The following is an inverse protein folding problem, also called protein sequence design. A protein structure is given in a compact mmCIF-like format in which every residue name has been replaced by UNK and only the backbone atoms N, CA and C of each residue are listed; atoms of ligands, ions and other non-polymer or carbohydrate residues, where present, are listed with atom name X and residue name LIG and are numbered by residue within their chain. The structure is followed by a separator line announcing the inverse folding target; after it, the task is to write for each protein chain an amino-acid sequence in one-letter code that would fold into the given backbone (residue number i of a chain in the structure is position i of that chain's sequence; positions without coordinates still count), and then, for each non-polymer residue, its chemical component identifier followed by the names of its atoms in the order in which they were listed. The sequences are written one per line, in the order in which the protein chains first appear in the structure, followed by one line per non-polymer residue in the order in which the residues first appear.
data_IF_339667067213
#
_entry.id   IF_339667067213
#
_cell.length_a   1.000
_cell.length_b   1.000
_cell.length_c   1.000
_cell.angle_alpha   90.00
_cell.angle_beta   90.00
_cell.angle_gamma   90.00
#
_symmetry.space_group_name_H-M   'P 1'
#
loop_
_entity.id
_entity.type
_entity.pdbx_description
1 polymer ?
#
# COMPACT_ATOMS: atom_id res chain seq x y z
N UNK A 1 -13.12 4.22 7.81
CA UNK A 1 -12.12 4.76 6.90
C UNK A 1 -11.95 5.95 7.88
N UNK A 2 -10.78 5.91 7.91
CA UNK A 2 -9.87 7.21 8.89
C UNK A 2 -9.59 7.99 7.70
N UNK A 3 -10.17 9.48 7.70
CA UNK A 3 -9.39 10.38 6.50
C UNK A 3 -8.42 10.89 6.50
N UNK A 4 -7.80 10.92 6.09
CA UNK A 4 -6.10 11.88 6.30
C UNK A 4 -6.66 13.19 6.49
N UNK A 5 -5.90 13.99 7.32
CA UNK A 5 -5.75 15.35 7.36
C UNK A 5 -4.38 15.41 8.15
N UNK A 6 -3.34 14.94 6.97
CA UNK A 6 -1.87 15.14 7.06
C UNK A 6 -1.51 16.52 7.12
N UNK A 7 -0.85 17.53 8.01
CA UNK A 7 -0.69 18.76 7.48
C UNK A 7 0.19 18.96 6.89
N UNK A 8 0.88 18.06 6.66
CA UNK A 8 2.24 18.25 6.56
C UNK A 8 3.03 17.19 5.20
N UNK A 9 3.84 17.49 4.94
CA UNK A 9 4.62 16.14 4.11
C UNK A 9 4.86 15.31 5.04
N UNK A 10 5.49 15.12 5.69
CA UNK A 10 6.29 14.57 6.56
C UNK A 10 5.53 13.62 7.67
N UNK A 11 4.42 14.48 7.98
CA UNK A 11 3.25 13.58 8.46
C UNK A 11 2.56 12.63 8.08
N UNK A 12 2.03 12.75 6.32
CA UNK A 12 2.00 12.18 5.25
C UNK A 12 2.57 11.10 5.24
N UNK A 13 3.67 11.31 4.43
CA UNK A 13 4.64 10.27 4.47
C UNK A 13 5.19 9.08 5.89
N UNK A 14 4.95 9.68 6.85
CA UNK A 14 4.65 8.87 8.10
C UNK A 14 3.92 7.92 8.26
N UNK A 15 2.33 8.80 7.75
CA UNK A 15 1.63 7.66 7.69
C UNK A 15 1.44 6.63 6.66
N UNK A 16 2.07 6.93 5.57
CA UNK A 16 2.40 5.98 4.65
C UNK A 16 3.48 4.73 4.89
N UNK A 17 4.08 5.07 5.72
CA UNK A 17 5.79 4.43 6.35
C UNK A 17 4.34 3.24 7.60
N UNK A 18 3.55 3.73 8.09
CA UNK A 18 2.69 2.74 8.77
C UNK A 18 1.60 1.88 8.35
N UNK A 19 1.22 2.11 6.74
CA UNK A 19 0.23 1.59 5.38
C UNK A 19 1.16 0.76 5.30
N UNK A 20 2.39 0.79 4.61
CA UNK A 20 2.71 -0.15 3.83
C UNK A 20 3.61 -0.80 4.72
N UNK A 21 3.87 -0.90 6.32
CA UNK A 21 4.37 -2.01 7.12
C UNK A 21 2.69 -2.75 7.53
N UNK A 22 2.08 -2.25 7.42
CA UNK A 22 0.84 -3.15 7.39
C UNK A 22 0.61 -3.88 6.73
N UNK A 23 0.25 -3.41 4.96
CA UNK A 23 0.26 -3.90 3.80
C UNK A 23 0.99 -4.73 3.70
N UNK A 24 2.21 -4.98 3.70
CA UNK A 24 3.23 -6.10 3.61
C UNK A 24 3.23 -7.40 4.24
N UNK A 25 2.20 -7.03 5.67
CA UNK A 25 1.99 -8.40 6.53
C UNK A 25 0.86 -8.27 5.63
N UNK A 26 -0.22 -7.91 4.80
CA UNK A 26 -1.18 -8.27 4.84
C UNK A 26 -1.05 -9.01 3.45
N UNK A 27 -0.22 -8.76 2.88
CA UNK A 27 0.44 -9.56 1.30
C UNK A 27 0.73 -10.82 1.88
N UNK A 28 1.59 -10.95 2.71
CA UNK A 28 1.97 -12.54 3.35
C UNK A 28 0.63 -13.25 4.12
N UNK A 29 -0.29 -13.02 4.15
CA UNK A 29 -1.34 -13.64 4.70
C UNK A 29 -2.10 -13.68 3.43
N UNK A 30 -2.17 -13.19 2.84
CA UNK A 30 -2.57 -13.76 1.30
C UNK A 30 -1.86 -14.83 0.63
N UNK A 31 -0.40 -14.64 0.62
CA UNK A 31 0.62 -15.54 0.25
C UNK A 31 0.07 -16.95 0.94
N UNK A 32 0.48 -16.80 2.41
CA UNK A 32 0.16 -17.86 3.13
C UNK A 32 -1.18 -18.53 2.99
N UNK A 33 -2.24 -18.10 3.01
CA UNK A 33 -3.53 -18.94 3.23
C UNK A 33 -4.04 -19.04 2.05
N UNK A 34 -3.82 -18.64 1.08
CA UNK A 34 -4.57 -18.77 -0.13
C UNK A 34 -4.52 -20.09 -0.88
N UNK A 35 -5.52 -20.54 -1.52
CA UNK A 35 -5.60 -21.93 -2.15
C UNK A 35 -6.26 -21.87 -3.21
N UNK A 36 -6.34 -22.84 -4.31
CA UNK A 36 -7.17 -23.44 -5.40
C UNK A 36 -6.26 -22.92 -6.78
N UNK A 37 -6.44 -23.32 -8.01
CA UNK A 37 -6.19 -23.61 -9.14
C UNK A 37 -5.01 -22.24 -9.64
N UNK A 38 -4.92 -21.53 -9.23
CA UNK A 38 -4.08 -20.21 -9.56
C UNK A 38 -2.93 -20.21 -8.17
N UNK A 39 -3.17 -21.58 -7.23
CA UNK A 39 -1.94 -21.31 -6.71
C UNK A 39 -0.46 -20.69 -6.82
N UNK A 40 0.16 -21.39 -7.50
CA UNK A 40 1.22 -21.24 -7.86
C UNK A 40 2.11 -19.88 -8.67
N UNK A 41 1.05 -19.82 -9.41
CA UNK A 41 1.27 -18.26 -10.20
C UNK A 41 0.85 -17.14 -8.76
N UNK A 42 -0.22 -17.39 -8.14
CA UNK A 42 -0.47 -16.38 -7.16
C UNK A 42 0.76 -16.15 -6.15
N UNK A 43 0.62 -17.20 -5.42
CA UNK A 43 1.85 -17.18 -4.33
C UNK A 43 3.19 -16.75 -4.82
N UNK A 44 3.50 -16.83 -5.89
CA UNK A 44 4.97 -16.46 -6.44
C UNK A 44 4.98 -14.81 -6.69
N UNK A 45 3.75 -14.00 -7.16
CA UNK A 45 3.14 -12.75 -7.50
C UNK A 45 2.71 -12.35 -5.75
N UNK A 46 2.84 -13.00 -4.76
CA UNK A 46 2.33 -11.94 -4.00
C UNK A 46 3.76 -12.06 -3.09
N UNK A 47 4.86 -12.96 -3.61
CA UNK A 47 6.30 -12.55 -3.12
C UNK A 47 6.76 -11.15 -4.02
N UNK A 48 6.44 -10.95 -5.02
CA UNK A 48 7.25 -10.35 -5.75
C UNK A 48 6.67 -9.09 -5.51
N UNK A 49 5.11 -8.61 -4.96
CA UNK A 49 4.30 -7.63 -4.16
C UNK A 49 5.18 -7.30 -3.13
N UNK A 50 5.71 -8.37 -2.41
CA UNK A 50 6.14 -7.72 -1.27
C UNK A 50 7.06 -7.12 -0.90
N UNK A 51 8.31 -7.42 -1.75
CA UNK A 51 9.07 -7.32 -2.39
C UNK A 51 9.69 -5.41 -2.80
N UNK A 52 8.62 -5.57 -3.72
CA UNK A 52 7.99 -4.07 -4.21
C UNK A 52 7.78 -3.09 -3.01
N UNK A 53 6.59 -3.36 -2.00
CA UNK A 53 6.32 -2.87 -1.17
C UNK A 53 7.12 -2.47 0.25
N UNK A 54 8.11 -3.56 0.15
CA UNK A 54 8.77 -3.23 1.42
C UNK A 54 9.67 -2.49 1.19
N UNK A 55 10.85 -2.23 -0.41
CA UNK A 55 11.50 -1.25 -1.11
C UNK A 55 10.70 0.17 -1.00
N UNK A 56 9.28 0.22 -1.22
CA UNK A 56 8.67 1.36 -1.08
C UNK A 56 8.21 2.28 0.60
N UNK A 57 8.48 1.04 0.91
CA UNK A 57 8.46 1.56 2.45
C UNK A 57 9.34 2.23 3.10
N UNK A 58 10.59 1.06 2.73
CA UNK A 58 11.96 2.12 2.97
C UNK A 58 12.35 3.46 2.20
N UNK A 59 11.97 3.39 0.93
CA UNK A 59 12.40 4.92 0.56
C UNK A 59 11.42 6.00 1.01
N UNK A 60 10.46 5.71 1.24
CA UNK A 60 9.25 6.27 2.24
C UNK A 60 10.05 6.78 3.14
N UNK A 61 10.73 6.29 3.47
CA UNK A 61 10.86 6.27 5.23
C UNK A 61 12.27 7.02 5.29
N UNK A 62 13.62 6.58 4.29
CA UNK A 62 14.51 7.34 4.45
C UNK A 62 14.24 8.52 3.20
N UNK A 63 13.42 8.89 2.50
CA UNK A 63 12.84 9.99 2.41
C UNK A 63 11.89 11.05 3.00
N UNK A 64 11.31 10.93 4.22
CA UNK A 64 11.04 11.19 5.86
C UNK A 64 12.05 11.87 6.83
N UNK A 65 13.30 10.94 6.50
CA UNK A 65 14.96 11.15 7.58
C UNK A 65 15.13 12.30 6.55
N UNK A 66 15.48 12.28 5.70
CA UNK A 66 15.64 13.25 4.80
C UNK A 66 15.47 14.59 4.21
N UNK A 67 14.29 14.76 4.94
CA UNK A 67 13.31 16.16 4.87
C UNK A 67 13.58 16.38 6.58
N UNK A 68 14.28 14.97 7.39
CA UNK A 68 14.17 15.95 8.78
C UNK A 68 13.24 15.45 9.69
N UNK A 69 12.11 14.50 9.38
CA UNK A 69 11.12 13.43 9.83
C UNK A 69 11.66 12.39 10.82
N UNK A 70 11.33 11.68 11.41
CA UNK A 70 11.21 10.45 12.28
C UNK A 70 10.17 9.17 11.81
N UNK A 71 10.58 8.42 10.84
CA UNK A 71 9.53 7.29 10.80
C UNK A 71 9.44 6.68 12.00
N UNK A 72 7.74 6.15 11.98
CA UNK A 72 7.68 5.30 13.22
C UNK A 72 8.38 3.64 12.27
N UNK A 73 8.18 3.04 13.81
CA UNK A 73 9.82 1.97 13.51
C UNK A 73 9.19 0.84 14.72
N UNK A 74 7.73 1.07 14.79
CA UNK A 74 7.45 -0.13 15.81
C UNK A 74 5.93 -0.42 15.37
N UNK A 75 5.36 -1.70 15.61
CA UNK A 75 4.20 -2.35 15.11
C UNK A 75 3.05 -1.35 15.66
N UNK A 76 3.40 -0.93 17.14
CA UNK A 76 2.46 -0.13 18.06
C UNK A 76 2.15 0.99 16.93
N UNK A 77 2.93 1.83 16.90
CA UNK A 77 2.58 2.93 15.89
C UNK A 77 2.17 2.56 14.28
N UNK A 78 2.51 1.64 13.84
CA UNK A 78 2.30 0.93 12.55
C UNK A 78 0.86 0.88 12.70
N UNK A 79 0.43 0.31 13.54
CA UNK A 79 -1.22 -0.22 14.18
C UNK A 79 -1.81 0.88 14.53
N UNK A 80 -1.61 1.96 15.13
CA UNK A 80 -2.25 3.17 15.69
C UNK A 80 -2.16 4.32 14.32
N UNK A 81 -1.52 4.23 13.42
CA UNK A 81 -1.50 5.63 12.37
C UNK A 81 -1.93 4.75 11.01
N UNK A 82 -1.83 3.55 10.86
CA UNK A 82 -2.07 3.14 9.47
C UNK A 82 -3.83 3.52 9.45
N UNK A 83 -4.57 3.61 7.91
CA UNK A 83 -5.51 3.74 7.03
C UNK A 83 -6.27 2.04 7.09
N UNK A 84 -5.13 1.50 6.31
CA UNK A 84 -5.23 -0.17 5.94
C UNK A 84 -5.33 -0.37 7.14
N UNK A 85 -6.87 -1.34 6.77
CA UNK A 85 -7.00 -2.62 7.96
C UNK A 85 -6.11 -3.56 7.88
N UNK A 86 -5.88 -4.49 9.14
CA UNK A 86 -5.78 -5.81 9.30
C UNK A 86 -7.00 -6.73 9.87
N UNK A 87 -6.99 -7.96 9.25
CA UNK A 87 -7.87 -8.87 10.24
C UNK A 87 -7.40 -10.30 10.11
N UNK A 88 -7.19 -10.76 11.05
CA UNK A 88 -6.66 -12.39 11.68
C UNK A 88 -7.65 -13.04 10.34
N UNK A 89 -7.09 -14.17 9.84
CA UNK A 89 -7.21 -15.08 9.27
C UNK A 89 -8.31 -16.08 9.94
N UNK A 90 -9.70 -16.20 9.85
CA UNK A 90 -10.33 -16.97 10.48
C UNK A 90 -11.35 -17.97 10.16
N UNK A 91 -11.28 -17.80 8.68
CA UNK A 91 -12.23 -18.79 8.11
C UNK A 91 -11.58 -19.22 6.52
N UNK A 92 -12.26 -19.66 5.84
CA UNK A 92 -11.31 -19.95 4.48
C UNK A 92 -11.89 -18.59 3.85
N UNK A 93 -11.32 -18.26 2.56
CA UNK A 93 -11.46 -17.35 1.91
C UNK A 93 -11.05 -17.63 0.30
N UNK A 94 -11.83 -17.75 -0.58
CA UNK A 94 -11.92 -17.75 -2.35
C UNK A 94 -10.52 -16.65 -2.55
N UNK A 95 -9.68 -17.42 -3.58
CA UNK A 95 -8.80 -16.61 -4.30
C UNK A 95 -9.81 -15.15 -4.72
N UNK A 96 -10.50 -15.13 -5.17
CA UNK A 96 -10.87 -14.06 -5.65
C UNK A 96 -11.52 -12.83 -4.30
N UNK A 97 -11.72 -13.62 -2.98
CA UNK A 97 -12.21 -12.41 -1.68
C UNK A 97 -11.01 -12.65 -1.82
N UNK A 98 -9.60 -12.62 -1.83
CA UNK A 98 -8.27 -12.58 -1.19
C UNK A 98 -7.28 -11.50 -2.43
N UNK A 99 -7.58 -11.83 -3.86
CA UNK A 99 -7.52 -10.55 -4.50
C UNK A 99 -8.61 -9.23 -4.11
N UNK A 100 -9.74 -9.42 -4.08
CA UNK A 100 -10.46 -8.25 -3.99
C UNK A 100 -10.49 -7.48 -2.79
N UNK A 101 -9.66 -7.58 -1.66
CA UNK A 101 -9.01 -7.06 -0.70
C UNK A 101 -7.80 -6.87 -0.65
N UNK A 102 -7.06 -7.44 -1.66
CA UNK A 102 -5.65 -7.05 -2.20
C UNK A 102 -6.54 -5.51 -2.97
N UNK A 103 -7.13 -5.49 -3.65
CA UNK A 103 -7.11 -4.59 -4.70
C UNK A 103 -7.85 -3.27 -3.93
N UNK A 104 -8.65 -3.44 -2.94
CA UNK A 104 -9.27 -2.62 -2.15
C UNK A 104 -8.20 -1.98 -1.29
N UNK A 105 -6.95 -2.55 -1.01
CA UNK A 105 -5.49 -1.62 -0.24
C UNK A 105 -5.22 -0.97 -1.11
N UNK A 106 -4.64 -1.69 -2.56
CA UNK A 106 -4.48 -0.46 -3.34
C UNK A 106 -4.61 0.09 -3.93
N UNK A 107 -6.50 0.13 -3.95
CA UNK A 107 -7.22 1.84 -4.23
C UNK A 107 -7.08 2.71 -3.33
N UNK A 108 -7.10 2.17 -1.81
CA UNK A 108 -6.50 2.97 -0.70
C UNK A 108 -5.27 3.74 -0.92
N UNK A 109 -4.19 3.02 -1.75
CA UNK A 109 -2.85 4.00 -1.45
C UNK A 109 -2.78 4.25 -2.47
N UNK A 110 -3.57 3.91 -3.72
CA UNK A 110 -3.50 4.93 -4.94
C UNK A 110 -4.03 6.27 -4.09
N UNK A 111 -5.28 6.32 -3.63
CA UNK A 111 -6.09 7.55 -3.70
C UNK A 111 -5.40 8.63 -2.40
N UNK A 112 -4.95 7.70 -1.78
CA UNK A 112 -4.08 8.14 -0.75
C UNK A 112 -2.82 9.21 -1.36
N UNK A 113 -2.04 8.38 -2.03
CA UNK A 113 -0.90 9.08 -2.74
C UNK A 113 -1.31 9.85 -3.70
N UNK A 114 -2.85 10.22 -4.17
CA UNK A 114 -3.02 11.00 -5.22
C UNK A 114 -3.45 12.53 -4.07
N UNK A 115 -3.48 12.14 -3.02
CA UNK A 115 -3.81 13.57 -1.88
C UNK A 115 -2.06 13.93 -1.40
N UNK A 116 -1.39 12.88 -1.15
CA UNK A 116 0.01 12.99 -1.38
C UNK A 116 0.95 14.13 -2.09
N UNK A 117 0.65 13.65 -3.08
CA UNK A 117 1.15 14.41 -4.80
C UNK A 117 0.62 15.60 -4.44
N UNK A 118 -0.98 16.22 -4.31
CA UNK A 118 -1.26 17.74 -4.12
C UNK A 118 -0.40 17.67 -3.03
N UNK A 119 -0.47 17.62 -1.74
CA UNK A 119 0.16 18.37 -1.07
C UNK A 119 1.12 18.47 -0.64
N UNK A 120 2.02 17.76 -1.51
CA UNK A 120 3.86 17.97 -1.88
C UNK A 120 4.30 19.42 -2.99
N UNK A 121 3.26 19.02 -3.88
CA UNK A 121 2.98 20.76 -4.83
C UNK A 121 2.72 21.64 -4.60
N UNK A 122 1.90 21.32 -3.57
CA UNK A 122 1.60 22.71 -2.53
C UNK A 122 2.90 23.64 -1.78
N UNK A 123 3.22 22.40 -1.09
CA UNK A 123 4.49 22.89 -0.49
C UNK A 123 5.97 22.88 -0.96
N UNK A 124 5.81 22.80 -2.68
CA UNK A 124 6.65 22.51 -3.27
C UNK A 124 8.02 21.55 -3.34
N UNK A 125 8.00 20.87 -2.31
CA UNK A 125 8.66 19.08 -2.59
C UNK A 125 8.21 18.48 -3.51
N UNK A 126 9.38 19.13 -4.60
CA UNK A 126 9.40 18.35 -5.65
C UNK A 126 9.73 16.90 -5.65
N UNK A 127 11.17 16.60 -4.62
CA UNK A 127 11.74 15.25 -4.70
C UNK A 127 10.39 14.07 -4.39
N UNK A 128 9.58 14.55 -3.25
CA UNK A 128 8.69 13.59 -2.71
C UNK A 128 7.56 13.54 -3.77
N UNK A 129 7.34 15.07 -4.25
CA UNK A 129 5.87 14.71 -5.24
C UNK A 129 6.24 13.89 -6.14
N UNK A 130 7.33 13.86 -7.30
CA UNK A 130 7.61 12.41 -7.58
C UNK A 130 7.56 11.35 -8.06
N UNK A 131 8.30 11.09 -6.16
CA UNK A 131 8.61 9.56 -5.65
C UNK A 131 6.65 9.26 -5.62
N UNK A 132 6.22 10.11 -5.22
CA UNK A 132 5.03 9.74 -4.83
C UNK A 132 3.99 9.44 -6.44
N UNK A 133 4.42 10.16 -7.41
CA UNK A 133 4.37 10.08 -8.61
C UNK A 133 4.11 8.36 -9.35
N UNK A 134 5.75 8.48 -8.97
CA UNK A 134 6.36 6.88 -9.24
C UNK A 134 5.41 5.62 -8.88
N UNK A 135 5.16 6.07 -7.48
CA UNK A 135 4.86 4.80 -7.16
C UNK A 135 3.18 4.30 -7.14
N UNK A 136 2.31 5.26 -7.62
CA UNK A 136 0.60 5.65 -8.09
C UNK A 136 0.85 5.12 -9.28
N UNK A 137 1.47 5.01 -10.02
CA UNK A 137 1.89 4.65 -11.70
C UNK A 137 1.86 3.18 -11.14
N UNK A 138 2.71 2.52 -10.65
CA UNK A 138 2.84 1.34 -10.73
C UNK A 138 1.88 0.64 -9.72
N UNK A 139 1.28 1.01 -8.91
CA UNK A 139 -0.29 0.97 -7.84
C UNK A 139 -1.31 0.96 -9.02
N UNK A 140 -1.45 2.03 -9.94
CA UNK A 140 -2.29 1.66 -11.13
C UNK A 140 -2.59 0.55 -11.96
N UNK A 141 -0.96 0.86 -12.15
CA UNK A 141 -0.94 -0.76 -13.29
C UNK A 141 -1.54 -2.20 -12.81
N UNK A 142 -1.20 -2.32 -10.95
CA UNK A 142 -1.00 -3.71 -10.55
C UNK A 142 -2.80 -3.27 -10.22
N UNK A 143 -3.95 -2.41 -10.24
CA UNK A 143 -5.08 -2.08 -9.96
C UNK A 143 -5.52 -2.76 -11.08
N UNK A 144 -5.15 -2.44 -12.22
CA UNK A 144 -5.51 -3.37 -13.62
C UNK A 144 -4.70 -4.26 -13.55
N UNK A 145 -4.35 -5.23 -13.56
CA UNK A 145 -3.74 -6.47 -13.36
C UNK A 145 -4.72 -7.18 -12.69
N UNK A 146 -4.26 -6.87 -11.27
CA UNK A 146 -5.84 -7.75 -10.17
C UNK A 146 -7.10 -7.32 -10.83
N UNK A 147 -7.27 -6.19 -11.55
CA UNK A 147 -8.98 -6.84 -11.59
C UNK A 147 -9.80 -7.08 -12.29
N UNK A 148 -8.43 -7.01 -13.72
CA UNK A 148 -8.47 -7.96 -14.87
C UNK A 148 -8.55 -9.57 -14.48
N UNK A 149 -8.05 -9.88 -13.67
CA UNK A 149 -7.66 -11.34 -12.92
C UNK A 149 -9.51 -11.47 -12.17
N UNK A 150 -9.89 -11.12 -11.90
CA UNK A 150 -11.38 -11.11 -11.55
C UNK A 150 -12.17 -10.25 -12.18
N UNK A 151 -12.17 -10.26 -13.31
CA UNK A 151 -12.86 -10.04 -14.94
C UNK A 151 -13.46 -8.96 -14.72
N UNK A 152 -12.96 -7.65 -13.72
CA UNK A 152 -13.25 -6.76 -14.24
C UNK A 152 -12.79 -5.38 -15.00
N UNK A 153 -13.04 -4.18 -15.38
CA UNK A 153 -12.60 -3.24 -15.74
C UNK A 153 -11.47 -2.24 -14.39
N UNK A 154 -10.44 -1.63 -14.83
CA UNK A 154 -9.74 -1.19 -13.90
C UNK A 154 -10.55 -0.06 -12.55
N UNK A 155 -11.49 0.89 -13.15
CA UNK A 155 -12.12 1.81 -12.36
C UNK A 155 -13.30 1.11 -12.12
N UNK A 156 -13.78 0.22 -12.50
CA UNK A 156 -15.45 -0.48 -11.90
C UNK A 156 -15.77 -0.55 -10.85
#
# INVERSE_FOLDING_TARGET
MKTINSVDTKEFLNHQVANLNVFTVKIHQIHWYMKGHNFFTMHEKMDDLYSEFDEQMDEVAERLLAIGGKPFSSLKEFLENASIEEAPYTKEKSMDELIGDLVSSLELLRDEYQQGIKLTEEEGDDVTNDMLIGYKTEIDKHIWMYKAFLGKAPLE
#
